data_IF_797293600846
#
_entry.id   IF_797293600846
#
_cell.length_a   1.000
_cell.length_b   1.000
_cell.length_c   1.000
_cell.angle_alpha   90.00
_cell.angle_beta   90.00
_cell.angle_gamma   90.00
#
_symmetry.space_group_name_H-M   'P 1'
#
loop_
_entity.id
_entity.type
_entity.pdbx_description
1 polymer ?
#
# COMPACT_ATOMS: atom_id res chain seq x y z
N UNK A 1 8.52 21.48 -13.55
CA UNK A 1 9.00 20.29 -12.62
C UNK A 1 10.29 21.14 -11.99
N UNK A 2 10.05 22.03 -11.87
CA UNK A 2 11.21 23.24 -11.29
C UNK A 2 11.00 23.57 -9.54
N UNK A 3 9.48 23.77 -9.05
CA UNK A 3 9.38 24.17 -7.99
C UNK A 3 9.68 23.63 -6.61
N UNK A 4 10.44 21.70 -6.31
CA UNK A 4 10.23 21.77 -5.39
C UNK A 4 11.55 21.41 -4.60
N UNK A 5 12.90 22.10 -5.59
CA UNK A 5 14.16 22.32 -5.31
C UNK A 5 14.42 23.16 -4.19
N UNK A 6 13.82 24.39 -4.70
CA UNK A 6 14.13 25.46 -4.24
C UNK A 6 13.27 25.77 -2.75
N UNK A 7 12.03 25.02 -2.16
CA UNK A 7 11.20 25.20 -1.17
C UNK A 7 11.76 24.58 0.02
N UNK A 8 12.37 23.38 -0.28
CA UNK A 8 12.78 22.23 0.78
C UNK A 8 14.36 22.24 0.59
N UNK A 9 15.34 23.11 -0.01
CA UNK A 9 16.40 22.93 -0.34
C UNK A 9 17.19 21.35 -0.26
N UNK A 10 16.59 20.88 -1.17
CA UNK A 10 16.54 19.44 -1.47
C UNK A 10 17.15 19.18 -2.79
N UNK A 11 18.01 17.92 -2.87
CA UNK A 11 18.60 17.06 -3.88
C UNK A 11 18.03 16.54 -4.94
N UNK A 12 17.96 16.42 -5.87
CA UNK A 12 17.34 15.41 -6.99
C UNK A 12 18.27 14.01 -7.20
N UNK A 13 18.08 13.04 -6.23
CA UNK A 13 19.16 11.69 -7.38
C UNK A 13 18.43 11.32 -8.78
N UNK A 14 19.34 10.51 -8.68
CA UNK A 14 19.25 10.17 -10.25
C UNK A 14 18.37 9.17 -10.70
N UNK A 15 17.39 9.51 -11.72
CA UNK A 15 16.23 9.19 -12.60
C UNK A 15 16.68 7.36 -12.07
N UNK A 16 16.00 6.24 -12.00
CA UNK A 16 15.60 4.96 -12.14
C UNK A 16 14.86 4.45 -12.67
N UNK A 17 14.86 3.45 -13.72
CA UNK A 17 13.70 2.44 -14.22
C UNK A 17 13.57 1.02 -13.18
N UNK A 18 11.79 1.25 -12.75
CA UNK A 18 11.40 0.70 -11.93
C UNK A 18 10.87 0.05 -13.09
N UNK A 19 10.43 -1.78 -12.92
CA UNK A 19 9.55 -2.66 -14.06
C UNK A 19 8.35 -3.46 -12.79
N UNK A 20 7.52 -2.50 -13.64
CA UNK A 20 5.64 -2.57 -12.86
C UNK A 20 5.49 -3.96 -14.45
N UNK A 21 4.51 -4.26 -13.44
CA UNK A 21 3.89 -5.12 -14.04
C UNK A 21 2.64 -5.23 -15.77
N UNK A 22 2.68 -3.48 -15.78
CA UNK A 22 1.82 -2.96 -17.12
C UNK A 22 3.25 -1.69 -18.07
N UNK A 23 4.61 -2.19 -17.63
CA UNK A 23 5.36 -1.42 -18.33
C UNK A 23 6.37 -0.41 -17.16
N UNK A 24 7.62 -0.01 -17.26
CA UNK A 24 8.52 0.87 -17.30
C UNK A 24 8.07 1.99 -16.43
N UNK A 25 8.19 2.38 -15.12
CA UNK A 25 7.92 3.75 -14.65
C UNK A 25 9.45 4.19 -14.19
N UNK A 26 9.67 5.39 -14.70
CA UNK A 26 10.54 6.21 -14.32
C UNK A 26 10.62 6.63 -12.98
N UNK A 27 11.38 6.15 -12.31
CA UNK A 27 11.10 6.91 -10.94
C UNK A 27 12.43 7.87 -10.23
N UNK A 28 11.95 9.09 -10.08
CA UNK A 28 12.70 9.97 -9.32
C UNK A 28 13.00 10.14 -8.01
N UNK A 29 13.70 10.58 -7.26
CA UNK A 29 13.57 11.24 -5.40
C UNK A 29 13.87 12.31 -5.42
N UNK A 30 13.52 13.07 -4.88
CA UNK A 30 13.67 14.71 -4.42
C UNK A 30 14.05 14.58 -2.58
N UNK A 31 15.24 14.07 -2.02
CA UNK A 31 15.61 14.20 -0.98
C UNK A 31 16.13 15.30 -0.19
N UNK A 32 15.56 15.83 1.12
CA UNK A 32 16.77 16.55 1.85
C UNK A 32 18.17 16.10 2.07
N UNK A 33 18.45 17.50 2.46
CA UNK A 33 20.32 16.93 3.19
C UNK A 33 20.52 16.16 4.14
N UNK A 34 19.44 16.22 5.06
CA UNK A 34 19.21 15.64 6.54
C UNK A 34 18.80 14.58 6.16
N UNK A 35 18.02 13.68 4.87
CA UNK A 35 17.36 12.58 4.69
C UNK A 35 15.89 12.28 5.28
N UNK A 36 15.63 13.60 5.91
CA UNK A 36 14.20 13.25 6.80
C UNK A 36 13.19 13.49 6.06
N UNK A 37 13.26 14.13 4.85
CA UNK A 37 11.84 14.09 3.80
C UNK A 37 12.47 13.86 2.61
N UNK A 38 11.76 12.62 2.04
CA UNK A 38 12.23 11.57 0.62
C UNK A 38 10.41 11.74 -0.55
N UNK A 39 10.98 12.44 -1.48
CA UNK A 39 9.42 12.56 -2.84
C UNK A 39 10.14 11.57 -3.23
N UNK A 40 9.29 10.68 -3.65
CA UNK A 40 9.45 9.88 -4.81
C UNK A 40 8.22 10.18 -5.75
N UNK A 41 8.76 11.05 -7.49
CA UNK A 41 7.98 10.93 -8.43
C UNK A 41 8.14 9.95 -9.26
N UNK A 42 6.90 8.98 -9.24
CA UNK A 42 7.16 8.55 -10.58
C UNK A 42 6.13 8.63 -11.72
N UNK A 43 6.68 8.34 -12.60
CA UNK A 43 6.14 8.78 -14.03
C UNK A 43 6.42 7.49 -14.98
N UNK A 44 5.37 7.51 -16.17
CA UNK A 44 5.49 5.91 -16.47
C UNK A 44 4.58 6.80 -18.43
N UNK A 45 5.39 5.94 -19.04
CA UNK A 45 4.72 6.16 -20.61
C UNK A 45 3.59 5.60 -20.79
N UNK A 46 3.00 4.69 -20.15
CA UNK A 46 1.84 4.06 -20.69
C UNK A 46 1.21 3.66 -19.66
N UNK A 47 -0.30 4.21 -20.30
CA UNK A 47 -1.61 3.79 -19.18
C UNK A 47 -2.05 2.71 -18.66
N UNK A 48 -1.24 1.53 -18.97
CA UNK A 48 -1.62 0.13 -18.44
C UNK A 48 -0.30 -0.45 -16.81
N UNK A 49 1.02 0.73 -17.14
CA UNK A 49 1.69 0.52 -16.09
C UNK A 49 1.08 1.53 -14.68
N UNK A 50 1.43 0.95 -13.37
CA UNK A 50 0.32 1.06 -12.09
C UNK A 50 0.87 3.31 -11.99
N UNK A 51 1.42 3.84 -12.49
CA UNK A 51 1.95 4.56 -12.34
C UNK A 51 1.15 5.70 -13.69
N UNK A 52 0.76 5.24 -14.26
CA UNK A 52 0.20 6.04 -16.16
C UNK A 52 -1.06 5.58 -15.55
N UNK A 53 -1.68 4.33 -14.97
CA UNK A 53 -2.82 4.68 -14.28
C UNK A 53 -3.68 5.53 -13.70
N UNK A 54 -2.65 6.09 -12.54
CA UNK A 54 -2.31 7.68 -12.24
C UNK A 54 -2.11 8.77 -12.53
N UNK A 55 -1.53 9.17 -13.74
CA UNK A 55 -1.54 9.58 -14.68
C UNK A 55 -2.51 10.22 -15.56
N UNK A 56 -3.53 8.72 -16.03
CA UNK A 56 -4.41 9.07 -16.72
C UNK A 56 -5.66 9.10 -16.12
N UNK A 57 -5.63 9.66 -14.92
CA UNK A 57 -7.01 9.75 -14.36
C UNK A 57 -7.37 8.87 -13.45
N UNK A 58 -7.50 7.85 -13.79
CA UNK A 58 -8.29 6.58 -13.34
C UNK A 58 -8.13 5.96 -11.96
N UNK A 59 -7.07 6.19 -11.20
CA UNK A 59 -6.66 6.31 -9.76
C UNK A 59 -6.83 7.60 -9.16
N UNK A 60 -7.34 8.58 -9.36
CA UNK A 60 -7.26 9.89 -8.99
C UNK A 60 -6.49 10.54 -7.77
N UNK A 61 -5.58 10.23 -7.63
CA UNK A 61 -4.10 11.02 -7.01
C UNK A 61 -3.00 11.46 -7.76
N UNK A 62 -2.51 12.23 -7.08
CA UNK A 62 -0.64 12.51 -7.84
C UNK A 62 0.07 12.08 -7.00
N UNK A 63 -0.55 11.59 -5.74
CA UNK A 63 0.48 11.89 -4.73
C UNK A 63 0.18 9.98 -4.26
N UNK A 64 0.80 8.77 -4.62
CA UNK A 64 0.70 7.24 -4.39
C UNK A 64 0.24 7.01 -3.06
N UNK A 65 1.28 7.70 -2.43
CA UNK A 65 1.76 6.92 -0.92
C UNK A 65 2.59 8.30 0.04
N UNK A 66 2.68 8.24 1.51
CA UNK A 66 3.55 8.68 1.99
C UNK A 66 4.17 8.00 3.30
N UNK A 67 4.67 8.04 3.51
CA UNK A 67 6.02 7.26 4.12
C UNK A 67 6.17 7.94 5.66
N UNK A 68 5.95 7.15 6.89
CA UNK A 68 6.44 7.72 7.89
C UNK A 68 8.21 6.40 8.47
N UNK A 69 8.52 7.54 9.21
CA UNK A 69 9.82 6.73 9.79
C UNK A 69 9.38 6.29 11.47
N UNK A 70 9.90 5.14 11.52
CA UNK A 70 9.78 4.62 13.07
C UNK A 70 11.10 4.10 13.47
N UNK A 71 11.20 4.28 14.63
CA UNK A 71 12.62 3.97 15.21
C UNK A 71 12.05 2.73 15.74
N UNK A 72 10.68 1.74 15.63
CA UNK A 72 11.16 0.32 16.20
C UNK A 72 9.44 0.31 15.57
N UNK A 73 9.23 -0.44 14.44
CA UNK A 73 8.26 -0.72 13.49
C UNK A 73 6.87 -1.80 14.56
N UNK A 74 8.04 -2.96 15.10
CA UNK A 74 7.23 -3.91 15.75
C UNK A 74 6.55 -2.79 16.40
N UNK A 75 6.92 -2.51 17.13
CA UNK A 75 6.16 -1.69 18.03
C UNK A 75 4.97 -0.75 17.57
N UNK A 76 5.58 -0.15 16.75
CA UNK A 76 4.52 0.93 16.03
C UNK A 76 3.58 -0.03 15.46
N UNK A 77 3.35 -1.00 14.66
CA UNK A 77 2.75 -2.02 14.66
C UNK A 77 1.82 -2.67 15.22
N UNK A 78 2.13 -2.74 16.55
CA UNK A 78 1.10 -3.38 17.58
C UNK A 78 0.08 -2.12 17.65
N UNK A 79 0.79 -0.86 17.93
CA UNK A 79 0.17 0.62 18.52
C UNK A 79 -0.98 0.70 17.50
N UNK A 80 -0.37 0.39 16.23
CA UNK A 80 -1.38 0.73 15.29
C UNK A 80 -2.77 -0.13 14.90
N UNK A 81 -2.33 -1.06 15.13
CA UNK A 81 -3.46 -2.17 15.19
C UNK A 81 -4.01 -2.22 16.64
N UNK A 82 -3.73 -2.43 17.43
CA UNK A 82 -4.64 -1.98 18.60
C UNK A 82 -5.40 -0.20 18.14
N UNK A 83 -5.23 0.73 17.48
CA UNK A 83 -5.86 1.71 17.02
C UNK A 83 -6.48 1.46 15.88
N UNK A 84 -6.90 -0.11 15.23
CA UNK A 84 -7.61 -0.39 13.91
C UNK A 84 -6.99 -0.33 12.41
N UNK A 85 -5.92 0.19 12.49
CA UNK A 85 -5.14 0.28 11.73
C UNK A 85 -5.62 -1.11 10.58
N UNK A 86 -5.53 -1.06 9.42
CA UNK A 86 -5.76 -2.24 8.57
C UNK A 86 -4.56 -2.59 7.58
N UNK A 87 -3.51 -3.21 8.10
CA UNK A 87 -2.27 -3.62 7.28
C UNK A 87 -2.73 -4.01 6.04
N UNK A 88 -2.02 -3.84 4.87
CA UNK A 88 -1.78 -4.95 3.45
C UNK A 88 -1.46 -6.18 3.69
N UNK A 89 -2.50 -6.78 3.48
CA UNK A 89 -2.25 -8.46 3.85
C UNK A 89 -0.73 -9.36 2.90
N UNK A 90 0.54 -9.33 3.73
CA UNK A 90 1.19 -9.97 2.82
C UNK A 90 1.05 -11.60 2.70
N UNK A 91 0.55 -12.77 1.45
CA UNK A 91 0.70 -14.02 1.57
C UNK A 91 1.90 -14.30 2.48
N UNK A 92 1.55 -15.58 2.87
CA UNK A 92 2.63 -16.42 4.04
C UNK A 92 3.82 -16.99 2.86
N UNK A 93 3.88 -17.17 1.54
CA UNK A 93 4.90 -17.55 0.92
C UNK A 93 5.95 -16.83 1.02
N UNK A 94 5.59 -15.10 1.07
CA UNK A 94 6.51 -14.46 1.01
C UNK A 94 8.10 -14.57 2.15
N UNK A 95 7.37 -14.77 3.56
CA UNK A 95 7.85 -15.01 4.28
C UNK A 95 9.29 -16.28 4.71
N UNK A 96 8.07 -17.32 3.55
CA UNK A 96 9.00 -18.54 3.22
C UNK A 96 10.16 -17.97 2.19
N UNK A 97 10.07 -17.31 1.64
CA UNK A 97 11.24 -16.84 0.99
C UNK A 97 12.17 -16.31 1.65
N UNK A 98 11.81 -15.46 2.40
CA UNK A 98 12.75 -14.36 3.25
C UNK A 98 13.95 -15.55 4.28
N UNK A 99 13.15 -16.31 4.81
CA UNK A 99 13.79 -17.56 5.54
C UNK A 99 15.13 -17.78 4.71
N UNK A 100 14.86 -18.37 3.65
CA UNK A 100 15.82 -18.70 2.39
C UNK A 100 16.36 -17.74 2.11
N UNK A 101 16.48 -16.86 1.70
CA UNK A 101 16.90 -15.44 1.24
C UNK A 101 18.27 -14.79 2.57
N UNK A 102 17.54 -14.41 3.85
CA UNK A 102 18.65 -13.83 4.58
C UNK A 102 18.94 -14.68 5.84
N UNK A 103 18.49 -15.98 5.89
CA UNK A 103 18.42 -16.95 7.41
C UNK A 103 18.01 -16.15 8.04
N UNK A 104 17.00 -16.04 8.20
CA UNK A 104 16.18 -14.89 9.46
C UNK A 104 15.64 -15.69 10.63
N UNK A 105 15.94 -15.58 12.25
CA UNK A 105 15.49 -16.70 12.63
C UNK A 105 14.18 -16.60 12.94
N UNK A 106 13.13 -17.74 12.81
CA UNK A 106 12.09 -17.70 13.81
C UNK A 106 11.45 -17.48 14.13
N UNK A 107 11.71 -16.53 15.34
CA UNK A 107 10.90 -15.26 16.19
C UNK A 107 10.91 -13.66 15.37
N UNK A 108 11.64 -13.51 14.62
CA UNK A 108 11.99 -12.74 13.40
C UNK A 108 10.93 -12.77 12.67
N UNK A 109 10.72 -14.05 11.19
CA UNK A 109 9.82 -14.41 10.62
C UNK A 109 8.42 -14.23 11.55
N UNK A 110 8.04 -14.52 13.10
CA UNK A 110 6.84 -14.73 12.97
C UNK A 110 6.28 -13.46 13.07
N UNK A 111 7.58 -12.36 14.03
CA UNK A 111 6.85 -10.74 14.05
C UNK A 111 6.68 -10.58 12.60
N UNK A 112 7.67 -10.88 11.97
CA UNK A 112 7.26 -10.01 10.06
C UNK A 112 5.83 -10.87 9.77
N UNK A 113 5.41 -11.70 9.57
CA UNK A 113 4.19 -12.55 9.58
C UNK A 113 3.17 -12.00 10.11
N UNK A 114 3.09 -11.78 11.59
CA UNK A 114 2.21 -11.10 12.39
C UNK A 114 1.54 -9.83 12.09
N UNK A 115 2.37 -9.17 11.65
CA UNK A 115 2.52 -7.86 11.67
C UNK A 115 2.30 -7.32 10.12
N UNK A 116 2.24 -8.27 9.28
CA UNK A 116 2.16 -7.67 7.72
C UNK A 116 3.66 -7.27 6.96
N UNK A 117 4.48 -7.31 8.13
CA UNK A 117 5.76 -6.31 7.87
C UNK A 117 6.64 -6.60 6.64
N UNK A 118 7.20 -6.12 5.30
CA UNK A 118 8.32 -6.54 4.41
C UNK A 118 9.52 -6.69 4.85
N UNK A 119 10.55 -6.99 4.38
CA UNK A 119 12.00 -7.37 4.87
C UNK A 119 13.02 -6.85 3.86
N UNK A 120 13.81 -6.46 3.88
CA UNK A 120 15.00 -6.17 2.42
C UNK A 120 16.47 -5.97 3.70
N UNK A 121 17.59 -6.60 2.94
CA UNK A 121 18.26 -6.25 3.71
C UNK A 121 19.67 -6.17 2.71
N UNK A 122 20.37 -5.39 2.70
CA UNK A 122 21.74 -4.93 2.11
C UNK A 122 22.64 -4.82 2.63
N UNK A 123 24.33 -4.86 2.14
CA UNK A 123 25.70 -4.45 3.15
C UNK A 123 25.46 -3.41 4.42
N UNK A 124 24.83 -2.50 3.81
CA UNK A 124 24.37 -1.25 4.80
C UNK A 124 23.49 -1.28 5.68
N UNK A 125 22.92 -2.68 5.87
CA UNK A 125 22.51 -2.65 7.28
C UNK A 125 20.50 -3.54 6.51
N UNK A 126 19.42 -2.94 7.04
CA UNK A 126 18.42 -3.69 7.57
C UNK A 126 17.12 -2.99 7.03
N UNK A 127 15.83 -2.95 6.17
CA UNK A 127 14.89 -2.18 6.07
C UNK A 127 13.71 -2.60 6.09
N UNK A 128 12.81 -2.08 7.13
CA UNK A 128 11.58 -2.93 7.45
C UNK A 128 10.42 -2.41 7.10
N UNK A 129 9.44 -2.81 6.39
CA UNK A 129 8.36 -1.58 5.70
C UNK A 129 6.69 -2.21 5.82
N UNK A 130 6.25 -1.42 6.39
CA UNK A 130 4.52 -1.61 6.60
C UNK A 130 3.68 -0.74 6.04
N UNK A 131 2.87 -1.21 5.08
CA UNK A 131 1.61 -0.88 4.16
C UNK A 131 0.45 -0.82 4.86
N UNK A 132 -0.17 0.62 4.56
CA UNK A 132 -1.30 0.46 5.03
C UNK A 132 -2.15 -0.25 4.08
N UNK A 133 -3.73 -0.80 3.94
CA UNK A 133 -4.67 -1.30 2.62
C UNK A 133 -4.57 0.52 2.52
N UNK A 134 -5.27 0.68 0.89
CA UNK A 134 -5.30 1.67 0.18
C UNK A 134 -6.99 2.40 0.56
N UNK A 135 -6.63 3.90 0.66
CA UNK A 135 -7.96 4.45 0.84
C UNK A 135 -8.48 4.85 -0.45
N UNK A 136 -9.47 5.17 -0.43
CA UNK A 136 -10.57 5.90 -1.81
C UNK A 136 -9.83 5.83 -2.86
N UNK A 137 -9.01 6.35 -3.92
CA UNK A 137 -8.63 6.03 -5.13
C UNK A 137 -7.50 5.52 -5.02
N UNK A 138 -6.63 4.78 -4.40
CA UNK A 138 -5.48 4.39 -4.27
C UNK A 138 -4.22 4.85 -3.60
N UNK A 139 -4.67 5.96 -2.78
CA UNK A 139 -3.65 6.09 -1.93
C UNK A 139 -3.36 5.69 -0.66
N UNK A 140 -2.01 5.56 -0.05
CA UNK A 140 -1.77 4.59 1.08
C UNK A 140 -0.72 5.13 1.95
N UNK A 141 -1.02 4.68 3.19
CA UNK A 141 0.41 4.89 3.93
C UNK A 141 1.55 3.88 4.39
N UNK A 142 2.26 4.26 4.56
CA UNK A 142 3.59 3.41 4.34
C UNK A 142 4.38 4.16 5.90
N UNK A 143 4.57 2.55 7.07
CA UNK A 143 5.67 2.85 7.63
C UNK A 143 7.14 2.32 7.94
N UNK A 144 8.32 2.88 8.08
CA UNK A 144 9.18 2.26 7.62
C UNK A 144 10.32 2.38 8.69
N UNK A 145 11.05 1.08 9.28
CA UNK A 145 12.38 1.53 10.11
C UNK A 145 13.83 1.15 8.97
N UNK A 146 14.47 1.81 8.91
CA UNK A 146 16.00 2.15 8.95
C UNK A 146 17.30 1.33 9.74
N UNK A 147 17.54 0.44 9.55
CA UNK A 147 18.14 -0.33 10.76
C UNK A 147 19.58 0.11 10.11
N UNK A 148 20.95 0.20 11.24
CA UNK A 148 22.56 0.18 10.99
C UNK A 148 22.66 1.00 9.63
N UNK A 149 21.98 2.10 9.06
CA UNK A 149 22.20 2.70 7.82
C UNK A 149 21.92 2.69 6.47
N UNK A 150 20.78 1.30 6.64
CA UNK A 150 20.26 0.87 5.01
C UNK A 150 19.91 2.27 4.31
N UNK A 151 20.50 2.52 3.25
CA UNK A 151 20.29 3.75 2.19
C UNK A 151 19.22 3.11 1.17
N UNK A 152 19.21 1.99 1.03
CA UNK A 152 18.17 1.74 -0.23
C UNK A 152 16.82 2.14 0.19
N UNK A 153 16.20 1.82 -1.07
CA UNK A 153 14.49 2.20 -1.38
C UNK A 153 13.51 1.17 -1.15
N UNK A 154 13.94 -0.16 -0.98
CA UNK A 154 12.91 -1.12 -0.86
C UNK A 154 12.76 -2.07 -1.90
N UNK A 155 13.56 -1.59 -3.07
CA UNK A 155 13.43 -1.92 -4.63
C UNK A 155 13.26 -3.31 -4.80
N UNK A 156 13.41 -4.42 -3.80
CA UNK A 156 13.04 -5.51 -3.71
C UNK A 156 11.44 -6.36 -2.98
N UNK A 157 11.06 -5.01 -2.34
CA UNK A 157 9.65 -5.31 -2.22
C UNK A 157 8.67 -4.69 -3.05
N UNK A 158 8.75 -3.73 -3.60
CA UNK A 158 8.17 -3.06 -4.45
C UNK A 158 7.16 -4.18 -5.56
N UNK A 159 7.70 -5.31 -5.53
CA UNK A 159 6.83 -6.21 -6.70
C UNK A 159 5.48 -6.92 -5.76
N UNK A 160 6.04 -7.02 -4.67
CA UNK A 160 5.09 -8.00 -3.71
C UNK A 160 4.41 -6.67 -2.84
N UNK A 161 4.37 -5.78 -2.89
CA UNK A 161 3.73 -4.98 -2.32
C UNK A 161 2.43 -4.39 -3.39
N UNK A 162 2.81 -4.29 -4.38
CA UNK A 162 2.06 -4.36 -5.90
C UNK A 162 0.88 -5.80 -6.23
N UNK A 163 1.85 -6.56 -5.92
CA UNK A 163 0.69 -7.72 -6.17
C UNK A 163 -0.36 -7.78 -4.92
N UNK A 164 0.20 -7.76 -3.71
CA UNK A 164 -0.55 -7.66 -2.85
C UNK A 164 -1.80 -6.65 -2.95
N UNK A 165 -1.37 -5.17 -3.20
CA UNK A 165 -2.34 -4.32 -4.09
C UNK A 165 -3.40 -4.30 -4.88
N UNK A 166 -2.97 -5.24 -5.70
CA UNK A 166 -3.88 -5.93 -6.88
C UNK A 166 -4.85 -6.77 -6.71
N UNK A 167 -4.26 -7.93 -5.24
CA UNK A 167 -5.08 -8.84 -5.18
C UNK A 167 -6.32 -8.59 -4.14
N UNK A 168 -5.99 -7.17 -3.47
CA UNK A 168 -6.96 -6.64 -2.59
C UNK A 168 -7.96 -5.58 -3.19
N UNK A 169 -7.65 -5.04 -4.45
CA UNK A 169 -8.40 -4.57 -4.95
C UNK A 169 -9.35 -5.77 -6.24
N UNK A 170 -8.55 -6.66 -6.71
CA UNK A 170 -9.89 -7.38 -7.19
C UNK A 170 -10.48 -8.03 -6.30
N UNK A 171 -9.86 -8.71 -5.08
CA UNK A 171 -11.18 -9.33 -4.09
C UNK A 171 -12.27 -8.17 -3.88
N UNK A 172 -11.96 -7.16 -3.49
CA UNK A 172 -13.06 -5.77 -3.10
C UNK A 172 -14.10 -5.75 -3.93
N UNK A 173 -13.90 -5.77 -5.80
CA UNK A 173 -14.30 -5.33 -6.74
C UNK A 173 -15.39 -6.84 -7.22
N UNK A 174 -14.76 -8.13 -6.88
CA UNK A 174 -15.56 -9.26 -6.59
C UNK A 174 -16.23 -9.42 -5.64
N UNK A 175 -16.55 -9.02 -4.72
CA UNK A 175 -17.70 -8.76 -3.59
C UNK A 175 -18.54 -7.67 -3.57
N UNK A 176 -18.19 -6.65 -4.23
CA UNK A 176 -19.08 -5.58 -4.63
C UNK A 176 -19.89 -5.95 -5.59
N UNK A 177 -19.28 -6.74 -6.72
CA UNK A 177 -20.10 -7.24 -8.07
C UNK A 177 -21.01 -8.48 -7.29
N UNK A 178 -20.65 -9.10 -6.66
CA UNK A 178 -21.71 -10.33 -5.77
C UNK A 178 -22.30 -9.53 -4.59
N UNK A 179 -22.65 -8.39 -4.28
CA UNK A 179 -23.65 -7.73 -4.14
C UNK A 179 -24.60 -7.07 -4.77
N UNK A 180 -23.87 -6.44 -6.17
CA UNK A 180 -24.89 -5.87 -7.16
C UNK A 180 -25.79 -7.57 -7.83
N UNK A 181 -25.22 -8.61 -7.78
CA UNK A 181 -25.77 -9.69 -7.54
C UNK A 181 -26.88 -10.18 -7.19
N UNK A 182 -26.72 -10.17 -5.91
CA UNK A 182 -27.55 -10.32 -4.92
C UNK A 182 -28.87 -10.18 -5.99
N UNK A 183 -30.18 -10.97 -5.97
CA UNK A 183 -31.71 -10.88 -6.58
C UNK A 183 -32.11 -10.15 -5.77
N UNK A 184 -33.00 -9.32 -5.77
CA UNK A 184 -34.32 -8.37 -5.41
C UNK A 184 -35.24 -9.79 -4.56
N UNK A 185 -34.39 -10.92 -4.17
CA UNK A 185 -35.42 -12.06 -3.37
C UNK A 185 -35.53 -12.02 -2.14
N UNK A 186 -35.46 -10.45 -2.01
CA UNK A 186 -36.18 -9.96 -0.53
C UNK A 186 -37.73 -9.48 -0.52
N UNK A 187 -38.20 -9.59 -1.60
CA UNK A 187 -39.49 -8.99 -1.37
C UNK A 187 -40.34 -10.04 -1.93
N UNK A 188 -40.65 -11.33 -1.48
CA UNK A 188 -41.66 -12.38 -1.33
C UNK A 188 -41.72 -13.64 -0.53
N UNK A 189 -41.69 -13.36 0.67
CA UNK A 189 -41.64 -14.06 1.77
C UNK A 189 -42.37 -14.18 3.09
N UNK A 190 -43.26 -12.60 3.36
CA UNK A 190 -44.45 -12.95 4.55
C UNK A 190 -45.45 -12.12 3.91
N UNK A 191 -46.50 -13.49 4.40
CA UNK A 191 -48.31 -13.45 4.09
C UNK A 191 -48.83 -12.03 5.35
N UNK A 192 -50.28 -12.27 5.25
CA UNK A 192 -50.82 -11.35 5.32
C UNK A 192 -51.49 -10.99 6.94
N UNK A 193 -50.76 -9.78 7.53
CA UNK A 193 -52.37 -9.29 8.76
C UNK A 193 -51.83 -7.84 7.96
N UNK A 194 -53.57 -7.56 7.85
CA UNK A 194 -54.12 -6.64 8.04
C UNK A 194 -53.70 -5.19 8.34
N UNK A 195 -53.11 -3.96 7.83
CA UNK A 195 -53.22 -2.74 8.20
C UNK A 195 -53.51 -2.16 7.52
N UNK A 196 -54.91 -1.06 7.78
CA UNK A 196 -55.72 -0.17 6.82
C UNK A 196 -54.75 0.99 7.00
N UNK A 197 -53.90 1.63 6.22
CA UNK A 197 -53.03 3.07 5.80
C UNK A 197 -54.26 3.91 5.58
N UNK A 198 -55.29 3.70 5.27
CA UNK A 198 -56.44 4.58 4.76
C UNK A 198 -56.63 6.05 5.99
N UNK A 199 -56.33 6.21 6.79
CA UNK A 199 -56.59 7.26 7.92
C UNK A 199 -55.15 7.90 8.53
N UNK A 200 -54.49 8.32 7.69
CA UNK A 200 -53.19 9.07 7.93
C UNK A 200 -53.29 10.10 6.95
N UNK A 201 -53.44 10.44 6.03
CA UNK A 201 -53.61 11.81 5.31
C UNK A 201 -55.27 12.24 4.89
N UNK A 202 -55.53 13.11 5.88
CA UNK A 202 -56.63 14.44 5.26
C UNK A 202 -56.28 15.08 6.46
#
# INVERSE_FOLDING_TARGET
>A
MECHTSLFEASKRPIVDVVDPGGVVRSQVIESPDASLRITLNGADSDRALAGRFVAGRLGSAVQHVAFESSDLFETERRLRKRGFQALPIPGNYYDDLEARFGLDGSMLAQLREGSILYDEDEGGQFLQLYSRPYGDGFFFEIVERRQGYGGYGAANAPFRAAAMKRLVSRELRTSALFHKLPQLFIAAWHPVLVDWTSFFA
#
